data_IF_590589971622
#
_entry.id   IF_590589971622
#
_cell.length_a   1.000
_cell.length_b   1.000
_cell.length_c   1.000
_cell.angle_alpha   90.00
_cell.angle_beta   90.00
_cell.angle_gamma   90.00
#
_symmetry.space_group_name_H-M   'P 1'
#
loop_
_entity.id
_entity.type
_entity.pdbx_description
1 polymer ?
#
# COMPACT_ATOMS: atom_id res chain seq x y z
N UNK A 1 6.54 -23.62 -64.59
CA UNK A 1 5.30 -23.63 -64.02
C UNK A 1 5.25 -23.86 -62.63
N UNK A 2 6.13 -25.03 -62.12
CA UNK A 2 6.60 -26.07 -60.87
C UNK A 2 6.90 -25.06 -59.75
N UNK A 3 8.35 -24.32 -60.49
CA UNK A 3 8.88 -23.68 -59.68
C UNK A 3 7.49 -22.19 -58.72
N UNK A 4 7.08 -21.49 -59.26
CA UNK A 4 6.08 -20.85 -58.99
C UNK A 4 5.11 -21.20 -57.74
N UNK A 5 4.39 -22.20 -58.15
CA UNK A 5 3.63 -22.61 -56.87
C UNK A 5 4.14 -23.54 -55.60
N UNK A 6 5.46 -23.53 -55.90
CA UNK A 6 6.34 -23.71 -54.06
C UNK A 6 6.44 -22.95 -53.55
N UNK A 7 6.72 -21.50 -54.31
CA UNK A 7 6.80 -20.18 -53.69
C UNK A 7 5.77 -20.10 -52.90
N UNK A 8 4.53 -19.82 -53.72
CA UNK A 8 3.00 -19.53 -53.31
C UNK A 8 2.74 -20.43 -51.67
N UNK A 9 3.16 -21.91 -51.93
CA UNK A 9 3.07 -22.92 -50.83
C UNK A 9 3.97 -22.61 -50.02
N UNK A 10 4.97 -22.02 -49.74
CA UNK A 10 5.73 -21.76 -48.48
C UNK A 10 5.65 -20.29 -48.28
N UNK A 11 4.81 -19.07 -48.78
CA UNK A 11 4.14 -18.41 -48.24
C UNK A 11 3.10 -18.17 -47.17
N UNK A 12 2.38 -19.16 -48.13
CA UNK A 12 0.97 -19.46 -47.09
C UNK A 12 1.28 -20.02 -46.11
N UNK A 13 2.35 -21.18 -46.05
CA UNK A 13 2.64 -22.06 -44.92
C UNK A 13 3.78 -20.70 -43.40
N UNK A 14 3.83 -19.90 -44.10
CA UNK A 14 4.96 -18.91 -43.01
C UNK A 14 3.27 -18.26 -42.83
N UNK A 15 2.48 -17.83 -43.04
CA UNK A 15 1.25 -17.15 -42.93
C UNK A 15 0.30 -18.16 -41.70
N UNK A 16 0.50 -19.15 -42.22
CA UNK A 16 -0.92 -20.29 -41.06
C UNK A 16 0.26 -20.44 -40.07
N UNK A 17 1.61 -20.50 -39.83
CA UNK A 17 2.28 -20.81 -38.59
C UNK A 17 2.28 -19.20 -37.16
N UNK A 18 1.72 -18.36 -38.37
CA UNK A 18 1.34 -16.87 -37.08
C UNK A 18 -0.49 -16.71 -36.52
N UNK A 19 -0.97 -17.78 -37.00
CA UNK A 19 -2.07 -18.21 -36.12
C UNK A 19 -2.45 -18.96 -35.24
N UNK A 20 -1.31 -19.76 -34.59
CA UNK A 20 -1.14 -19.97 -33.49
C UNK A 20 -0.53 -19.47 -32.27
N UNK A 21 -2.16 -18.10 -32.20
CA UNK A 21 -1.57 -17.51 -30.88
C UNK A 21 -2.88 -17.38 -30.47
N UNK A 22 -2.48 -18.62 -29.35
CA UNK A 22 -3.77 -18.62 -28.28
C UNK A 22 -4.99 -17.80 -28.06
N UNK A 23 -6.67 -18.15 -28.45
CA UNK A 23 -7.54 -17.57 -27.99
C UNK A 23 -7.81 -17.43 -26.34
N UNK A 24 -7.41 -17.01 -25.57
CA UNK A 24 -7.97 -16.81 -24.49
C UNK A 24 -9.18 -16.06 -24.28
N UNK A 25 -10.09 -16.26 -23.97
CA UNK A 25 -11.81 -15.67 -23.90
C UNK A 25 -11.83 -14.38 -23.21
N UNK A 26 -11.80 -13.25 -23.71
CA UNK A 26 -12.88 -12.03 -23.62
C UNK A 26 -13.99 -12.14 -22.68
N UNK A 27 -13.60 -11.79 -21.55
CA UNK A 27 -15.20 -11.91 -20.46
C UNK A 27 -15.60 -10.06 -20.29
N UNK A 28 -16.48 -9.47 -21.17
CA UNK A 28 -17.12 -8.47 -20.56
C UNK A 28 -18.67 -8.99 -19.98
N UNK A 29 -18.95 -8.49 -18.77
CA UNK A 29 -19.77 -7.49 -18.23
C UNK A 29 -20.19 -7.60 -17.26
N UNK A 30 -20.20 -6.39 -16.37
CA UNK A 30 -21.38 -6.25 -16.01
C UNK A 30 -21.85 -6.89 -13.91
N UNK A 31 -21.50 -5.26 -13.52
CA UNK A 31 -22.16 -5.34 -12.20
C UNK A 31 -24.01 -5.99 -11.59
N UNK A 32 -24.03 -6.78 -10.49
CA UNK A 32 -25.00 -6.26 -9.98
C UNK A 32 -25.37 -7.21 -8.59
N UNK A 33 -25.73 -6.75 -7.26
CA UNK A 33 -26.27 -6.95 -6.54
C UNK A 33 -26.15 -8.56 -5.44
N UNK A 34 -25.22 -8.05 -4.08
CA UNK A 34 -26.21 -8.52 -2.88
C UNK A 34 -27.70 -9.62 -3.06
N UNK A 35 -26.77 -10.55 -2.43
CA UNK A 35 -28.04 -11.26 -0.89
C UNK A 35 -26.69 -12.40 0.12
N UNK A 36 -27.52 -12.35 1.38
CA UNK A 36 -27.34 -12.93 2.50
C UNK A 36 -27.45 -14.37 2.90
N UNK A 37 -26.66 -14.96 3.70
CA UNK A 37 -26.52 -16.55 4.09
C UNK A 37 -25.98 -17.40 4.30
N UNK A 38 -25.08 -17.72 5.36
CA UNK A 38 -23.76 -19.06 5.61
C UNK A 38 -25.35 -19.38 6.44
N UNK A 39 -25.15 -21.08 7.24
CA UNK A 39 -24.61 -22.41 6.99
C UNK A 39 -25.29 -23.40 6.66
N UNK A 40 -24.52 -24.77 6.34
CA UNK A 40 -24.43 -25.92 6.99
C UNK A 40 -23.66 -26.93 6.31
N UNK A 41 -23.13 -27.88 6.84
CA UNK A 41 -22.63 -28.93 6.91
C UNK A 41 -22.93 -30.19 6.03
N UNK A 42 -22.59 -30.89 5.42
CA UNK A 42 -22.47 -32.51 5.88
C UNK A 42 -21.73 -33.86 4.79
N UNK A 43 -20.79 -34.42 5.15
CA UNK A 43 -20.31 -35.52 5.03
C UNK A 43 -20.87 -36.16 3.57
N UNK A 44 -19.78 -37.11 2.57
CA UNK A 44 -19.48 -38.37 2.62
C UNK A 44 -18.21 -38.62 1.82
N UNK A 45 -17.67 -39.78 2.32
CA UNK A 45 -16.04 -40.29 1.57
C UNK A 45 -17.23 -41.26 0.53
N UNK A 46 -16.60 -41.97 -0.52
CA UNK A 46 -16.77 -43.35 -0.01
C UNK A 46 -14.77 -43.80 -0.22
N UNK A 47 -14.43 -45.00 0.60
CA UNK A 47 -13.34 -45.74 0.59
C UNK A 47 -13.25 -46.33 -0.45
N UNK A 48 -11.53 -46.64 -0.56
CA UNK A 48 -10.91 -47.78 -1.56
C UNK A 48 -9.71 -47.99 -0.62
N UNK A 49 -9.73 -49.63 -0.36
CA UNK A 49 -8.34 -49.96 -0.02
C UNK A 49 -7.43 -50.58 -0.45
N UNK A 50 -6.32 -50.32 -0.53
CA UNK A 50 -5.87 -52.02 -1.00
C UNK A 50 -4.07 -52.13 0.01
N UNK A 51 -3.97 -53.21 0.33
CA UNK A 51 -2.58 -53.56 1.18
C UNK A 51 -1.76 -54.23 0.19
N UNK A 52 -0.26 -54.13 0.42
CA UNK A 52 0.18 -54.62 1.91
C UNK A 52 1.34 -54.97 1.22
N UNK A 53 2.97 -54.48 1.82
CA UNK A 53 4.14 -54.60 1.75
C UNK A 53 4.82 -54.73 2.53
N UNK A 54 5.30 -55.15 3.80
CA UNK A 54 5.89 -55.07 4.82
C UNK A 54 7.79 -55.52 4.45
N UNK A 55 8.45 -54.30 4.88
CA UNK A 55 9.62 -55.35 5.72
C UNK A 55 10.36 -54.67 6.85
N UNK A 56 9.90 -55.59 7.90
CA UNK A 56 11.07 -55.84 9.29
C UNK A 56 12.45 -55.87 9.50
N UNK A 57 13.16 -55.28 10.19
CA UNK A 57 13.20 -55.63 11.86
C UNK A 57 14.70 -54.46 12.24
N UNK A 58 15.04 -53.98 13.31
CA UNK A 58 15.49 -54.43 14.34
C UNK A 58 15.58 -53.25 15.57
N UNK A 59 15.43 -53.41 16.52
CA UNK A 59 14.92 -53.43 17.97
C UNK A 59 16.44 -53.02 18.54
N UNK A 60 16.63 -52.07 19.39
CA UNK A 60 17.19 -51.98 20.94
C UNK A 60 16.56 -50.99 21.50
N UNK A 61 16.08 -51.34 23.01
CA UNK A 61 15.53 -51.21 23.98
C UNK A 61 16.13 -50.13 24.78
N UNK A 62 16.31 -49.01 26.15
CA UNK A 62 16.30 -48.76 27.10
C UNK A 62 15.34 -47.77 27.78
N UNK A 63 15.10 -48.42 29.32
CA UNK A 63 13.69 -48.12 29.85
C UNK A 63 14.12 -46.97 30.79
N UNK A 64 12.47 -46.44 30.92
CA UNK A 64 12.49 -46.11 32.83
C UNK A 64 13.27 -44.64 32.69
N UNK A 65 12.13 -43.64 33.00
CA UNK A 65 11.59 -43.26 34.10
C UNK A 65 10.67 -42.04 34.20
N UNK A 66 9.02 -41.91 34.30
CA UNK A 66 8.25 -41.39 34.13
C UNK A 66 8.34 -40.11 35.19
N UNK A 67 8.05 -38.56 34.73
CA UNK A 67 7.38 -37.85 36.30
C UNK A 67 6.13 -37.25 35.65
N UNK A 68 5.07 -37.61 36.65
CA UNK A 68 3.89 -36.77 36.73
C UNK A 68 4.21 -35.15 37.39
N UNK A 69 3.33 -34.54 36.62
CA UNK A 69 3.50 -33.53 36.94
C UNK A 69 2.05 -32.87 37.42
N UNK A 70 1.34 -32.48 38.30
CA UNK A 70 0.71 -32.19 38.75
C UNK A 70 0.17 -30.58 39.07
N UNK A 71 -1.05 -30.25 38.76
CA UNK A 71 -1.35 -28.91 39.11
C UNK A 71 -1.29 -28.17 40.22
N UNK A 72 -0.88 -26.95 40.66
CA UNK A 72 -1.14 -26.73 41.61
C UNK A 72 -0.81 -24.52 41.62
N UNK A 73 -1.56 -24.21 41.55
CA UNK A 73 -1.70 -22.42 41.48
C UNK A 73 -1.25 -21.68 42.71
N UNK A 74 -0.61 -20.72 42.69
CA UNK A 74 0.08 -20.30 43.61
C UNK A 74 -0.75 -19.05 44.71
N UNK A 75 -1.36 -18.80 45.13
CA UNK A 75 -1.99 -17.46 46.01
C UNK A 75 -1.18 -15.94 45.90
N UNK A 76 -1.79 -15.34 45.43
CA UNK A 76 -1.53 -13.76 45.74
C UNK A 76 -1.11 -13.21 47.30
N UNK A 77 0.20 -12.42 47.17
CA UNK A 77 0.39 -11.90 48.80
C UNK A 77 0.40 -10.33 48.56
N UNK A 78 -0.23 -9.35 49.27
CA UNK A 78 0.23 -8.20 48.90
C UNK A 78 0.86 -7.35 49.86
N UNK A 79 1.98 -7.02 49.62
CA UNK A 79 3.15 -6.38 50.55
C UNK A 79 2.53 -4.97 50.71
N UNK A 80 2.04 -4.56 51.64
CA UNK A 80 1.79 -3.19 52.38
C UNK A 80 2.75 -2.55 52.88
N UNK A 81 3.29 -1.12 52.19
CA UNK A 81 4.38 -0.58 53.22
C UNK A 81 3.54 0.20 54.49
N UNK A 82 4.29 0.18 55.29
CA UNK A 82 3.47 1.02 56.81
C UNK A 82 4.14 2.07 56.78
N UNK A 83 3.19 3.44 56.53
CA UNK A 83 3.72 4.95 56.82
C UNK A 83 3.80 5.15 58.49
N UNK A 84 4.32 5.56 59.19
CA UNK A 84 4.34 5.69 60.50
C UNK A 84 4.16 7.29 60.84
N UNK A 85 2.87 7.76 60.83
CA UNK A 85 2.67 9.04 61.38
C UNK A 85 3.14 9.44 63.08
N UNK A 86 4.22 10.15 63.16
CA UNK A 86 4.24 10.84 65.03
C UNK A 86 3.54 12.15 64.76
N UNK A 87 2.57 12.20 65.97
CA UNK A 87 2.28 13.05 66.69
C UNK A 87 2.95 14.32 67.40
N UNK A 88 3.10 15.36 67.21
CA UNK A 88 3.34 16.06 68.37
C UNK A 88 2.73 16.81 69.29
N UNK A 89 2.33 16.41 70.21
CA UNK A 89 0.98 17.21 71.06
C UNK A 89 1.80 18.57 72.20
N UNK A 90 1.17 19.36 72.04
CA UNK A 90 1.84 20.58 73.21
C UNK A 90 0.49 21.84 73.16
N UNK A 91 0.36 21.38 74.36
CA UNK A 91 0.01 22.37 75.75
C UNK A 91 -0.90 23.80 75.30
N UNK A 92 -1.79 24.03 75.22
CA UNK A 92 -2.40 24.95 75.81
C UNK A 92 -1.92 26.31 76.91
N UNK A 93 -2.03 27.80 77.08
CA UNK A 93 -2.11 28.70 77.73
C UNK A 93 -1.97 29.96 77.26
N UNK A 94 -3.59 30.12 77.93
CA UNK A 94 -4.13 31.67 77.85
C UNK A 94 -3.14 32.66 78.77
N UNK A 95 -3.68 33.81 78.34
CA UNK A 95 -4.15 34.52 79.17
C UNK A 95 -4.70 36.16 78.41
N UNK A 96 -5.86 36.65 78.18
CA UNK A 96 -6.40 38.20 78.65
C UNK A 96 -6.06 39.28 77.56
N UNK A 97 -7.53 39.90 77.39
CA UNK A 97 -7.73 41.52 77.47
C UNK A 97 -6.78 42.06 76.61
N UNK A 98 -6.88 43.41 75.66
CA UNK A 98 -7.70 44.17 75.80
C UNK A 98 -7.80 45.21 74.28
N UNK A 99 -9.10 45.56 74.86
CA UNK A 99 -9.91 46.72 73.93
C UNK A 99 -9.06 48.06 73.68
N UNK A 100 -9.05 48.28 72.24
CA UNK A 100 -8.97 49.70 71.89
C UNK A 100 -9.69 50.12 70.27
N UNK A 101 -10.80 50.62 69.96
CA UNK A 101 -11.40 51.41 69.02
C UNK A 101 -10.32 52.16 68.39
N UNK A 102 -10.07 52.54 66.75
CA UNK A 102 -10.25 53.80 66.07
C UNK A 102 -11.17 53.33 64.90
N UNK A 103 -12.39 54.34 65.04
CA UNK A 103 -13.12 54.70 63.73
C UNK A 103 -12.20 55.42 62.68
N UNK A 104 -12.29 55.13 61.75
CA UNK A 104 -12.03 55.77 60.70
C UNK A 104 -12.80 55.65 58.96
N UNK A 105 -13.50 56.13 58.88
CA UNK A 105 -14.04 57.06 57.19
C UNK A 105 -13.50 55.97 55.64
N UNK A 106 -15.03 55.58 55.66
CA UNK A 106 -15.48 55.73 53.92
C UNK A 106 -14.15 56.25 52.66
N UNK A 107 -14.18 54.57 51.97
CA UNK A 107 -14.43 55.37 50.20
C UNK A 107 -14.60 53.78 49.81
N UNK A 108 -15.61 53.64 48.99
CA UNK A 108 -16.00 52.41 47.90
C UNK A 108 -15.64 52.91 46.87
N UNK A 109 -14.86 51.64 46.47
CA UNK A 109 -14.46 51.70 44.96
C UNK A 109 -15.35 51.00 44.63
N UNK A 110 -16.14 51.43 43.21
CA UNK A 110 -17.24 50.67 42.90
C UNK A 110 -15.63 49.85 41.06
N UNK A 111 -15.96 48.26 41.71
CA UNK A 111 -15.10 47.83 40.89
C UNK A 111 -16.54 47.36 39.34
N UNK A 112 -16.04 48.28 38.30
CA UNK A 112 -16.74 47.97 37.44
C UNK A 112 -15.80 46.82 36.61
N UNK A 113 -16.76 45.74 36.17
CA UNK A 113 -15.91 44.52 36.12
C UNK A 113 -16.37 44.59 34.86
N UNK A 114 -15.63 44.90 33.70
CA UNK A 114 -15.28 44.52 32.38
C UNK A 114 -14.78 42.97 32.01
N UNK A 115 -15.86 42.34 32.13
CA UNK A 115 -15.82 40.93 31.51
C UNK A 115 -15.39 41.54 29.75
N UNK A 116 -14.09 40.57 29.44
CA UNK A 116 -13.45 40.95 28.38
C UNK A 116 -14.31 39.69 27.32
N UNK A 117 -14.81 40.30 26.40
CA UNK A 117 -15.59 39.55 25.49
C UNK A 117 -14.55 38.92 24.39
N UNK A 118 -14.39 37.69 25.07
CA UNK A 118 -13.46 36.72 24.06
C UNK A 118 -13.83 36.92 22.48
N UNK A 119 -13.23 37.45 21.62
CA UNK A 119 -13.58 37.73 20.79
C UNK A 119 -12.86 36.50 20.04
N UNK A 120 -13.35 34.89 20.19
CA UNK A 120 -13.11 33.88 18.96
C UNK A 120 -12.46 34.51 17.60
N UNK A 121 -11.46 34.91 17.37
CA UNK A 121 -10.84 34.68 16.15
C UNK A 121 -11.15 33.32 15.48
N UNK A 122 -11.94 32.79 14.31
CA UNK A 122 -12.21 31.93 13.76
C UNK A 122 -10.56 31.42 13.41
N UNK A 123 -10.09 29.92 14.22
CA UNK A 123 -9.20 29.07 13.92
C UNK A 123 -9.12 29.04 12.63
N UNK A 124 -7.60 29.84 11.85
CA UNK A 124 -7.33 29.90 10.34
C UNK A 124 -6.90 28.18 10.32
N UNK A 125 -7.59 28.09 9.51
CA UNK A 125 -8.38 26.86 8.71
C UNK A 125 -6.60 26.68 7.51
N UNK A 126 -6.11 25.51 8.06
CA UNK A 126 -5.02 25.82 6.73
C UNK A 126 -5.70 25.70 5.40
N UNK A 127 -4.76 26.84 4.67
CA UNK A 127 -5.15 27.34 2.94
C UNK A 127 -4.47 25.84 2.34
N UNK A 128 -5.42 25.01 1.70
CA UNK A 128 -5.00 24.13 0.91
C UNK A 128 -3.53 24.49 0.22
N UNK A 129 -2.56 23.33 0.59
CA UNK A 129 -1.71 23.51 -0.64
C UNK A 129 -2.31 23.44 -2.08
N UNK A 130 -1.76 24.67 -2.89
CA UNK A 130 -1.99 24.19 -4.60
C UNK A 130 -1.22 23.80 -5.50
N UNK A 131 -0.30 23.02 -4.63
CA UNK A 131 0.63 22.78 -4.97
C UNK A 131 1.49 20.74 -4.44
N UNK A 132 0.72 19.70 -5.43
CA UNK A 132 1.52 18.69 -4.96
C UNK A 132 3.06 18.52 -5.04
N UNK A 133 3.91 17.97 -4.18
CA UNK A 133 5.41 17.80 -4.21
C UNK A 133 5.75 16.31 -3.55
N UNK A 134 6.53 15.88 -4.46
CA UNK A 134 7.42 15.07 -4.60
C UNK A 134 7.93 14.61 -3.11
N UNK A 135 7.61 13.51 -1.76
CA UNK A 135 8.41 13.45 -1.22
C UNK A 135 9.44 12.25 -1.42
N UNK A 136 9.99 12.11 -0.70
CA UNK A 136 11.37 11.44 -0.43
C UNK A 136 11.19 10.04 1.11
N UNK A 137 10.56 9.30 1.25
CA UNK A 137 10.26 8.62 2.61
C UNK A 137 11.30 7.36 2.19
N UNK A 138 12.22 7.34 3.77
CA UNK A 138 13.00 6.16 3.68
C UNK A 138 12.44 5.66 5.28
N UNK A 139 12.71 4.07 5.25
CA UNK A 139 12.93 3.48 6.60
C UNK A 139 14.14 2.68 6.71
N UNK A 140 14.97 3.32 7.74
CA UNK A 140 16.16 2.64 8.05
C UNK A 140 16.32 2.05 9.17
N UNK A 141 16.70 0.39 9.51
CA UNK A 141 16.72 -0.04 10.51
C UNK A 141 18.37 -1.24 10.52
N UNK A 142 18.70 -0.69 11.63
CA UNK A 142 20.03 -1.20 11.95
C UNK A 142 21.07 -0.46 11.21
N UNK A 143 20.79 0.65 10.49
CA UNK A 143 21.84 1.28 9.71
C UNK A 143 21.86 1.22 7.85
N UNK A 144 20.78 0.23 7.87
CA UNK A 144 20.60 -0.13 6.84
C UNK A 144 18.99 0.07 6.21
N UNK A 145 18.91 0.87 4.88
CA UNK A 145 17.69 0.81 4.80
C UNK A 145 17.05 0.00 4.28
N UNK A 146 15.79 -0.30 4.56
CA UNK A 146 15.13 -1.55 3.90
C UNK A 146 13.76 -0.95 3.73
N UNK A 147 13.07 0.52 3.26
CA UNK A 147 12.40 0.82 2.54
C UNK A 147 12.27 2.42 2.18
N UNK A 148 12.39 2.65 0.56
CA UNK A 148 12.31 3.92 0.45
C UNK A 148 10.94 3.89 -1.16
N UNK A 149 10.71 5.05 -0.96
CA UNK A 149 9.07 6.00 -1.66
C UNK A 149 9.45 7.22 -1.98
N UNK A 150 9.49 7.52 -3.25
CA UNK A 150 9.48 8.79 -3.57
C UNK A 150 8.08 8.75 -4.35
N UNK A 151 7.27 9.65 -3.53
CA UNK A 151 6.00 9.49 -3.96
C UNK A 151 5.06 11.08 -3.70
N UNK A 152 4.00 11.01 -4.58
CA UNK A 152 2.92 12.39 -4.02
C UNK A 152 2.02 12.02 -3.47
N UNK A 153 1.71 12.40 -2.69
CA UNK A 153 0.16 11.58 -2.08
C UNK A 153 -1.17 13.30 -1.58
N UNK A 154 -2.18 12.54 -2.33
CA UNK A 154 -3.16 13.63 -2.41
C UNK A 154 -4.56 12.67 -2.25
N UNK A 155 -5.52 13.28 -0.55
CA UNK A 155 -6.52 12.15 -0.27
C UNK A 155 -7.80 13.04 -0.94
N UNK A 156 -8.33 12.58 -1.77
CA UNK A 156 -9.55 13.26 -2.46
C UNK A 156 -11.16 12.85 -1.45
N UNK A 157 -11.67 13.77 -1.25
CA UNK A 157 -13.17 13.47 -0.96
C UNK A 157 -14.21 13.78 -1.81
N UNK A 158 -14.71 13.18 -2.80
CA UNK A 158 -15.94 12.77 -3.62
C UNK A 158 -16.57 12.38 -3.35
N UNK A 159 -17.82 13.72 -2.14
CA UNK A 159 -19.15 12.92 -1.74
C UNK A 159 -20.13 14.07 -2.31
N UNK A 160 -21.50 13.67 -2.54
CA UNK A 160 -22.49 14.64 -2.94
C UNK A 160 -22.59 15.65 -2.63
N UNK A 161 -22.47 16.53 -1.54
CA UNK A 161 -22.52 17.51 -0.99
C UNK A 161 -20.96 18.23 -0.78
N UNK A 162 -19.91 17.94 -0.70
CA UNK A 162 -18.84 18.34 -0.14
C UNK A 162 -17.61 17.46 -1.29
N UNK A 163 -16.86 18.47 -2.27
CA UNK A 163 -16.07 17.74 -2.81
C UNK A 163 -14.16 18.36 -2.60
N UNK A 164 -13.29 18.28 -2.28
CA UNK A 164 -12.09 18.73 -2.16
C UNK A 164 -10.86 17.17 -2.27
N UNK A 165 -10.10 18.14 -2.00
CA UNK A 165 -8.65 17.57 -2.37
C UNK A 165 -7.81 17.47 -0.74
N UNK A 166 -6.60 16.97 -0.27
CA UNK A 166 -6.13 17.62 0.69
C UNK A 166 -4.44 16.94 0.23
N UNK A 167 -3.34 17.80 0.28
CA UNK A 167 -2.16 17.43 -0.17
C UNK A 167 -1.39 17.10 0.90
N UNK A 168 -0.81 16.22 1.13
CA UNK A 168 0.02 15.92 2.22
C UNK A 168 1.51 16.60 1.43
N UNK A 169 1.85 17.72 2.52
CA UNK A 169 3.40 18.43 2.68
C UNK A 169 4.76 17.35 2.87
N UNK A 170 5.23 16.90 1.77
CA UNK A 170 6.39 16.22 2.54
C UNK A 170 7.41 16.83 3.64
N UNK A 171 7.52 18.63 3.80
CA UNK A 171 8.45 18.83 4.56
C UNK A 171 7.75 18.78 5.77
N UNK A 172 6.52 18.48 6.24
CA UNK A 172 5.98 18.92 7.17
C UNK A 172 4.90 16.98 8.00
N UNK A 173 6.16 16.27 6.87
CA UNK A 173 5.38 14.99 7.39
C UNK A 173 7.19 13.61 7.63
N UNK A 174 6.64 13.51 8.87
CA UNK A 174 7.58 12.36 9.52
C UNK A 174 7.14 10.83 8.98
N UNK A 175 8.18 10.15 9.10
CA UNK A 175 8.30 8.77 8.73
C UNK A 175 8.54 8.11 9.76
N UNK A 176 7.74 6.88 9.92
CA UNK A 176 7.51 6.11 10.86
C UNK A 176 7.23 4.66 10.44
N UNK A 177 7.66 3.36 11.34
CA UNK A 177 7.76 1.79 10.36
C UNK A 177 8.48 1.40 11.37
N UNK A 178 9.03 0.34 10.81
CA UNK A 178 9.63 -0.94 10.74
C UNK A 178 9.23 -2.01 9.50
N UNK A 179 10.83 -3.05 9.54
CA UNK A 179 10.96 -3.52 8.70
C UNK A 179 11.45 -4.83 9.10
N UNK A 180 10.60 -6.10 8.95
CA UNK A 180 10.58 -7.46 9.23
C UNK A 180 11.43 -8.08 7.95
N UNK A 181 11.55 -9.33 7.79
CA UNK A 181 12.24 -10.48 6.81
C UNK A 181 10.99 -10.25 5.38
N UNK A 182 9.64 -9.83 5.89
CA UNK A 182 8.68 -10.84 4.83
C UNK A 182 7.66 -9.85 4.73
N UNK A 183 7.37 -8.61 6.01
CA UNK A 183 6.50 -7.63 6.57
C UNK A 183 7.30 -6.50 6.59
N UNK A 184 6.62 -5.08 5.79
CA UNK A 184 7.12 -3.96 6.26
C UNK A 184 6.15 -2.61 6.58
N UNK A 185 6.01 -1.81 7.23
CA UNK A 185 5.04 -1.18 7.54
C UNK A 185 5.69 0.34 6.93
N UNK A 186 5.41 1.10 6.15
CA UNK A 186 5.32 2.35 6.02
C UNK A 186 3.88 3.42 6.53
N UNK A 187 4.72 4.45 7.79
CA UNK A 187 3.61 5.31 8.04
C UNK A 187 4.20 6.46 7.94
N UNK A 188 3.60 7.49 7.06
CA UNK A 188 4.09 8.86 7.34
C UNK A 188 2.93 10.08 8.13
N UNK A 189 3.32 10.25 8.98
CA UNK A 189 2.89 10.99 9.97
C UNK A 189 2.81 12.79 9.99
N UNK A 190 1.70 13.03 9.65
CA UNK A 190 2.01 14.65 9.56
C UNK A 190 0.70 15.08 10.50
N UNK A 191 0.93 16.68 10.38
CA UNK A 191 -0.20 17.39 11.59
C UNK A 191 -1.55 16.83 11.38
N UNK A 192 -2.09 16.60 10.32
CA UNK A 192 -3.76 16.46 9.92
C UNK A 192 -4.09 14.58 10.46
N UNK A 193 -3.24 14.26 10.14
CA UNK A 193 -3.20 12.43 10.11
C UNK A 193 -2.31 11.61 10.12
N UNK A 194 -2.74 10.69 9.66
CA UNK A 194 -1.23 9.41 8.62
C UNK A 194 -1.92 9.01 7.50
N UNK A 195 -1.27 8.33 7.11
CA UNK A 195 -1.34 7.47 5.99
C UNK A 195 -0.12 6.08 5.94
N UNK A 196 -0.67 5.01 6.32
CA UNK A 196 0.09 3.47 6.55
C UNK A 196 0.33 2.95 5.31
N UNK A 197 0.79 1.93 4.58
CA UNK A 197 1.30 1.46 3.73
C UNK A 197 2.23 0.06 4.16
N UNK A 198 1.52 -1.19 4.26
CA UNK A 198 1.88 -2.26 4.72
C UNK A 198 2.11 -3.03 3.45
N UNK A 199 3.81 -2.97 3.70
CA UNK A 199 4.21 -4.24 2.47
C UNK A 199 3.93 -5.51 2.82
N UNK A 200 4.05 -6.47 1.83
CA UNK A 200 4.33 -7.80 1.76
C UNK A 200 5.14 -8.33 0.79
N UNK A 201 6.39 -9.38 1.07
CA UNK A 201 7.25 -10.22 0.60
C UNK A 201 6.54 -11.49 -0.04
N UNK A 202 6.31 -11.70 -1.25
CA UNK A 202 6.12 -12.84 -1.57
C UNK A 202 7.08 -14.02 -1.90
N UNK A 203 7.45 -14.98 -1.06
CA UNK A 203 8.37 -15.88 -1.36
C UNK A 203 8.43 -16.66 -2.72
N UNK A 204 7.50 -16.79 -2.97
CA UNK A 204 7.06 -17.71 -4.00
C UNK A 204 7.28 -17.07 -5.20
N UNK A 205 7.14 -15.98 -5.19
CA UNK A 205 7.13 -14.95 -6.82
C UNK A 205 8.15 -14.18 -6.69
N UNK A 206 8.68 -14.09 -5.75
CA UNK A 206 9.76 -13.31 -5.20
C UNK A 206 9.77 -11.31 -5.32
N UNK A 207 8.26 -11.71 -5.02
CA UNK A 207 7.98 -10.09 -5.32
C UNK A 207 7.33 -9.24 -4.12
N UNK A 208 7.76 -8.08 -3.78
CA UNK A 208 7.25 -6.77 -2.67
C UNK A 208 6.19 -6.49 -3.31
N UNK A 209 5.41 -6.23 -2.56
CA UNK A 209 3.88 -5.45 -2.82
C UNK A 209 3.27 -5.11 -1.54
N UNK A 210 2.18 -4.04 -2.06
CA UNK A 210 1.26 -3.70 -0.81
C UNK A 210 0.23 -4.53 -0.56
N UNK A 211 -0.14 -4.79 0.55
CA UNK A 211 -0.70 -5.66 0.96
C UNK A 211 -2.31 -5.23 1.50
N UNK A 212 -1.85 -4.04 2.22
CA UNK A 212 -3.08 -3.14 3.17
C UNK A 212 -2.55 -1.60 2.86
N UNK A 213 -3.95 -0.90 2.88
CA UNK A 213 -3.55 0.60 2.95
C UNK A 213 -4.56 0.81 3.84
N UNK A 214 -4.05 2.16 4.50
CA UNK A 214 -5.59 2.97 5.62
C UNK A 214 -4.55 4.53 5.77
N UNK A 215 -5.47 5.30 5.74
CA UNK A 215 -5.39 6.28 6.32
C UNK A 215 -6.43 7.23 7.16
N UNK A 216 -6.34 7.90 8.16
CA UNK A 216 -6.89 8.76 9.07
C UNK A 216 -6.21 10.35 8.82
N UNK A 217 -7.65 11.05 8.41
CA UNK A 217 -7.24 12.78 8.31
C UNK A 217 -8.08 13.70 9.01
N UNK A 218 -7.64 14.57 9.87
CA UNK A 218 -9.10 15.39 10.44
C UNK A 218 -8.58 16.44 10.02
N UNK A 219 -9.38 17.00 8.82
CA UNK A 219 -9.54 18.23 8.03
C UNK A 219 -10.82 19.02 8.11
N UNK A 220 -11.33 20.00 7.27
CA UNK A 220 -11.96 20.60 6.84
C UNK A 220 -12.02 20.61 5.07
N UNK A 221 -12.87 19.79 4.70
CA UNK A 221 -12.67 20.27 2.95
C UNK A 221 -14.01 21.71 2.44
N UNK A 222 -14.70 21.81 3.43
CA UNK A 222 -15.73 23.12 3.50
C UNK A 222 -15.01 24.36 3.78
N UNK A 223 -15.23 25.29 3.52
CA UNK A 223 -14.83 27.00 4.13
C UNK A 223 -15.70 26.94 5.39
N UNK A 224 -15.30 27.70 6.44
CA UNK A 224 -15.74 27.84 7.41
C UNK A 224 -16.51 26.75 8.29
N UNK A 225 -16.03 25.16 8.10
CA UNK A 225 -16.68 24.20 8.87
C UNK A 225 -15.98 23.74 9.62
N UNK A 226 -16.05 23.09 11.01
CA UNK A 226 -15.11 22.29 11.70
C UNK A 226 -14.38 21.57 11.31
N UNK A 227 -13.26 21.14 11.38
CA UNK A 227 -12.51 19.57 11.32
C UNK A 227 -13.46 18.38 11.67
N UNK A 228 -13.48 17.48 10.24
CA UNK A 228 -13.77 16.42 10.64
C UNK A 228 -13.20 15.42 10.39
N UNK A 229 -13.11 14.38 10.99
CA UNK A 229 -12.31 12.83 10.92
C UNK A 229 -12.68 12.47 10.14
N UNK A 230 -12.18 11.38 8.84
CA UNK A 230 -11.77 10.59 8.08
C UNK A 230 -11.21 9.78 7.91
N UNK A 231 -11.64 8.14 7.56
CA UNK A 231 -11.30 7.32 7.78
C UNK A 231 -11.21 6.40 6.62
N UNK A 232 -10.13 5.51 6.41
CA UNK A 232 -10.36 4.46 5.16
C UNK A 232 -9.49 3.62 5.30
N UNK A 233 -9.27 2.02 5.31
CA UNK A 233 -8.80 0.71 5.19
C UNK A 233 -9.22 0.09 4.52
N UNK A 234 -8.06 -0.42 3.21
CA UNK A 234 -8.43 -1.19 2.87
C UNK A 234 -7.28 -2.23 2.93
N UNK A 235 -7.89 -3.51 2.97
CA UNK A 235 -7.07 -4.47 2.77
C UNK A 235 -7.11 -6.00 1.88
N UNK A 236 -5.79 -6.92 2.35
CA UNK A 236 -5.61 -7.84 0.73
C UNK A 236 -5.63 -7.19 -0.68
N UNK A 237 -5.35 -6.37 -0.19
CA UNK A 237 -4.55 -5.28 -2.18
C UNK A 237 -3.34 -6.08 -2.55
N UNK A 238 -3.07 -6.06 -3.66
CA UNK A 238 -1.85 -6.49 -4.10
C UNK A 238 -1.23 -5.27 -5.21
N UNK A 239 -1.26 -4.11 -4.64
CA UNK A 239 -0.66 -3.25 -5.44
C UNK A 239 0.73 -2.48 -5.50
N UNK A 240 1.25 -1.65 -6.32
CA UNK A 240 2.36 -1.25 -6.37
C UNK A 240 3.37 -2.49 -6.28
N UNK A 241 3.27 -3.25 -6.60
CA UNK A 241 4.25 -4.82 -6.92
C UNK A 241 5.38 -4.74 -7.58
N UNK A 242 6.62 -5.13 -7.53
CA UNK A 242 7.74 -5.36 -7.89
C UNK A 242 8.44 -6.45 -7.33
N UNK A 243 9.72 -6.77 -8.65
CA UNK A 243 10.20 -8.17 -8.13
C UNK A 243 11.21 -7.55 -6.79
N UNK A 244 11.44 -7.95 -6.13
CA UNK A 244 12.54 -8.11 -5.01
C UNK A 244 13.81 -7.71 -5.26
N UNK A 245 14.73 -6.59 -5.41
CA UNK A 245 15.70 -6.13 -5.51
C UNK A 245 15.34 -4.72 -6.66
N UNK A 246 14.32 -4.60 -7.21
CA UNK A 246 13.75 -3.97 -8.29
C UNK A 246 12.64 -2.66 -7.38
N UNK A 247 12.32 -1.58 -7.97
CA UNK A 247 11.09 -0.89 -7.65
C UNK A 247 10.53 -1.08 -8.59
N UNK A 248 9.24 -0.66 -7.90
CA UNK A 248 7.96 0.26 -8.49
C UNK A 248 8.38 1.25 -9.07
N UNK A 249 7.65 1.43 -10.16
CA UNK A 249 7.82 2.81 -11.34
C UNK A 249 5.95 3.01 -11.77
N UNK A 250 5.54 4.18 -11.37
CA UNK A 250 4.31 4.58 -11.70
C UNK A 250 4.10 5.98 -12.02
N UNK A 251 3.85 6.82 -13.25
CA UNK A 251 3.26 8.16 -13.02
C UNK A 251 2.30 8.59 -12.09
N UNK A 252 1.51 8.01 -12.02
CA UNK A 252 0.28 8.20 -10.95
C UNK A 252 -0.86 6.96 -10.87
N UNK A 253 -1.22 6.88 -9.66
CA UNK A 253 -2.73 5.47 -9.43
C UNK A 253 -3.98 6.36 -8.81
N UNK A 254 -5.09 5.74 -9.49
CA UNK A 254 -5.76 6.43 -8.25
C UNK A 254 -6.80 5.42 -7.94
N UNK A 255 -6.86 5.37 -6.11
CA UNK A 255 -6.94 4.22 -5.39
C UNK A 255 -8.26 4.64 -4.49
N UNK A 256 -9.61 3.98 -5.01
CA UNK A 256 -10.75 4.12 -4.15
C UNK A 256 -10.86 3.42 -2.80
N UNK A 257 -11.21 3.71 -1.59
CA UNK A 257 -10.99 3.82 -0.10
C UNK A 257 -12.24 3.59 0.50
N UNK A 258 -13.16 3.41 -0.23
CA UNK A 258 -14.60 3.48 0.30
C UNK A 258 -15.05 5.15 1.01
N UNK A 259 -16.58 5.26 0.89
CA UNK A 259 -17.35 6.26 0.93
C UNK A 259 -16.66 7.73 0.76
N UNK A 260 -16.64 7.45 -0.80
CA UNK A 260 -16.12 8.55 -1.42
C UNK A 260 -14.85 9.44 -1.29
N UNK A 261 -13.82 8.37 -0.53
CA UNK A 261 -12.08 8.74 -0.28
C UNK A 261 -12.01 7.89 -1.33
N UNK A 262 -10.75 8.91 -1.94
CA UNK A 262 -9.41 8.40 -2.52
C UNK A 262 -8.53 8.72 -2.52
N UNK A 263 -7.59 8.10 -2.36
CA UNK A 263 -5.67 8.06 -2.83
C UNK A 263 -5.55 8.36 -4.03
N UNK A 264 -5.02 9.64 -4.33
CA UNK A 264 -4.05 9.81 -5.79
C UNK A 264 -2.09 9.78 -5.13
N UNK A 265 -1.92 8.51 -5.84
CA UNK A 265 -0.52 8.60 -5.45
C UNK A 265 0.26 8.83 -6.79
N UNK A 266 1.07 10.11 -6.87
CA UNK A 266 1.74 10.04 -8.13
C UNK A 266 2.80 10.17 -8.11
N UNK A 267 3.89 9.83 -9.38
CA UNK A 267 5.66 10.32 -9.05
C UNK A 267 5.69 9.31 -8.73
N UNK A 268 5.14 8.28 -8.77
CA UNK A 268 5.39 7.01 -7.62
C UNK A 268 6.42 6.33 -7.70
N UNK A 269 7.31 5.80 -6.92
CA UNK A 269 8.66 5.23 -7.32
C UNK A 269 8.80 4.10 -5.32
N UNK A 270 8.60 2.98 -5.23
CA UNK A 270 8.82 2.38 -4.25
C UNK A 270 9.68 1.34 -4.66
N UNK A 271 10.39 0.99 -3.60
CA UNK A 271 11.36 -0.89 -3.29
C UNK A 271 11.19 -0.74 -1.44
N UNK A 272 10.89 -2.09 -1.19
CA UNK A 272 11.12 -2.64 -0.39
C UNK A 272 11.81 -3.65 0.23
N UNK A 273 12.23 -4.46 1.31
CA UNK A 273 13.11 -5.46 1.90
C UNK A 273 14.75 -5.58 1.62
N UNK A 274 15.00 -5.12 0.59
CA UNK A 274 16.54 -5.54 -0.52
C UNK A 274 16.80 -3.92 -1.10
N UNK A 275 17.32 -3.46 -0.35
CA UNK A 275 17.48 -2.12 -1.18
C UNK A 275 19.33 -2.52 -1.03
N UNK A 276 19.77 -1.98 -2.34
CA UNK A 276 21.28 -2.19 -2.22
C UNK A 276 22.15 -1.30 -1.43
N UNK A 277 23.32 -1.74 -0.78
CA UNK A 277 24.41 -1.18 -0.46
C UNK A 277 24.34 0.83 -0.80
N UNK A 278 23.77 0.63 -1.67
CA UNK A 278 23.95 1.82 -2.41
C UNK A 278 22.78 3.14 -2.11
N UNK A 279 21.74 2.72 -1.38
CA UNK A 279 20.71 3.41 -1.10
C UNK A 279 19.74 3.77 -2.03
N UNK A 280 20.06 3.51 -3.22
CA UNK A 280 19.56 4.26 -4.33
C UNK A 280 18.50 2.84 -5.01
N UNK A 281 17.04 3.17 -5.62
CA UNK A 281 16.05 2.44 -6.40
C UNK A 281 16.92 1.58 -7.06
N UNK A 282 16.74 -0.02 -7.47
CA UNK A 282 16.87 -0.34 -8.37
C UNK A 282 16.50 -0.52 -9.41
N UNK A 283 16.02 -1.55 -10.55
CA UNK A 283 15.75 -1.32 -11.73
C UNK A 283 14.15 -1.38 -11.81
N UNK A 284 13.53 -0.11 -12.40
CA UNK A 284 12.12 0.31 -12.62
C UNK A 284 11.45 -0.57 -13.12
N UNK A 285 10.23 -1.47 -12.14
CA UNK A 285 8.67 -2.33 -12.97
C UNK A 285 7.79 -1.11 -13.17
N UNK A 286 7.78 -1.11 -14.35
CA UNK A 286 6.99 -0.29 -14.84
C UNK A 286 5.07 -0.63 -14.40
N UNK A 287 4.14 0.47 -13.80
CA UNK A 287 3.17 -0.38 -13.83
C UNK A 287 1.98 -0.47 -15.27
N UNK A 288 1.41 -1.09 -15.21
CA UNK A 288 0.25 -0.88 -16.27
C UNK A 288 -0.31 -0.12 -17.35
N UNK A 289 -0.37 0.95 -17.00
CA UNK A 289 -1.05 2.52 -17.17
C UNK A 289 0.61 3.08 -17.83
N UNK A 290 1.66 3.08 -17.71
CA UNK A 290 2.40 3.46 -18.12
C UNK A 290 3.10 2.61 -19.22
N UNK A 291 3.00 1.46 -19.03
CA UNK A 291 3.15 0.50 -20.52
C UNK A 291 2.78 1.15 -21.98
N UNK A 292 3.91 1.54 -22.43
CA UNK A 292 3.49 2.16 -24.07
C UNK A 292 3.57 0.74 -24.45
N UNK A 293 2.22 0.07 -25.36
CA UNK A 293 2.04 -1.05 -25.99
C UNK A 293 2.45 -0.35 -27.64
N UNK A 294 3.83 -0.67 -28.31
CA UNK A 294 3.91 -0.56 -29.04
C UNK A 294 3.76 -2.45 -30.01
N UNK A 295 3.37 -3.01 -29.46
CA UNK A 295 3.30 -4.33 -30.37
C UNK A 295 2.54 -4.13 -31.41
N UNK A 296 1.34 -3.46 -31.36
CA UNK A 296 0.71 -2.97 -32.93
C UNK A 296 1.67 -2.06 -34.13
N UNK A 297 2.08 -0.86 -33.33
CA UNK A 297 3.10 -0.39 -34.27
C UNK A 297 4.43 -1.32 -35.21
N UNK A 298 5.12 -2.01 -33.82
CA UNK A 298 5.80 -2.89 -34.41
C UNK A 298 5.52 -4.20 -35.54
N UNK A 299 3.80 -4.70 -35.73
CA UNK A 299 3.12 -5.12 -36.29
C UNK A 299 2.97 -5.09 -37.93
N UNK A 300 2.82 -3.38 -37.70
CA UNK A 300 2.39 -2.80 -38.75
C UNK A 300 3.81 -2.80 -39.61
N UNK A 301 4.81 -2.42 -38.57
CA UNK A 301 5.92 -2.03 -39.38
C UNK A 301 6.86 -3.51 -39.84
N UNK A 302 6.95 -4.15 -39.49
CA UNK A 302 7.07 -5.78 -40.03
C UNK A 302 6.47 -6.10 -41.18
N UNK A 303 4.72 -5.78 -41.28
CA UNK A 303 4.07 -6.07 -41.57
C UNK A 303 4.77 -5.62 -43.41
N UNK A 304 4.70 -4.21 -43.79
CA UNK A 304 4.94 -3.14 -44.40
C UNK A 304 6.26 -3.51 -44.99
N UNK A 305 7.39 -3.53 -44.12
CA UNK A 305 8.91 -4.66 -44.39
C UNK A 305 8.25 -5.67 -45.34
N UNK A 306 8.01 -6.37 -44.65
CA UNK A 306 7.55 -7.91 -45.45
C UNK A 306 7.15 -7.89 -47.03
N UNK A 307 5.90 -6.97 -47.28
CA UNK A 307 5.18 -6.56 -48.17
C UNK A 307 6.42 -5.99 -48.90
N UNK A 308 7.16 -4.57 -48.72
CA UNK A 308 8.35 -4.39 -49.53
C UNK A 308 9.12 -5.31 -49.91
N UNK A 309 10.02 -6.13 -49.36
CA UNK A 309 10.63 -7.40 -49.69
C UNK A 309 9.72 -8.57 -50.93
N UNK A 310 8.77 -8.33 -50.56
CA UNK A 310 7.73 -9.59 -51.78
C UNK A 310 7.82 -8.98 -52.88
N UNK A 311 7.00 -7.32 -53.36
CA UNK A 311 7.30 -6.86 -53.88
C UNK A 311 8.96 -6.42 -55.08
N UNK A 312 9.87 -5.97 -54.00
CA UNK A 312 11.26 -5.91 -54.90
C UNK A 312 11.74 -7.32 -55.56
N UNK A 313 11.36 -8.97 -54.98
CA UNK A 313 11.82 -10.10 -55.46
C UNK A 313 10.74 -10.65 -56.27
N UNK A 314 9.29 -9.78 -56.61
CA UNK A 314 8.92 -10.21 -57.36
C UNK A 314 9.37 -9.55 -58.94
N UNK A 315 9.67 -8.24 -58.66
CA UNK A 315 10.52 -7.51 -59.56
C UNK A 315 11.20 -8.17 -59.80
N UNK A 316 12.75 -8.63 -59.40
CA UNK A 316 13.48 -9.00 -60.01
C UNK A 316 13.62 -10.32 -60.20
N UNK A 317 12.39 -11.09 -60.29
CA UNK A 317 12.25 -11.89 -61.34
C UNK A 317 11.77 -11.72 -62.19
N UNK A 318 11.14 -10.85 -61.92
CA UNK A 318 10.16 -9.81 -63.24
C UNK A 318 11.18 -9.87 -64.37
N UNK A 319 12.13 -8.96 -63.49
CA UNK A 319 13.12 -8.25 -64.46
C UNK A 319 14.31 -9.51 -65.12
N UNK A 320 14.11 -10.20 -64.53
CA UNK A 320 15.29 -11.57 -65.03
C UNK A 320 14.93 -12.40 -66.18
N UNK A 321 13.48 -12.16 -66.04
CA UNK A 321 12.89 -12.85 -67.22
C UNK A 321 12.57 -12.65 -68.65
N UNK A 322 12.60 -10.97 -68.23
CA UNK A 322 12.59 -10.24 -69.26
C UNK A 322 13.87 -10.58 -70.66
N UNK A 323 15.33 -10.87 -69.98
CA UNK A 323 16.57 -10.98 -70.45
C UNK A 323 16.80 -12.52 -71.03
N UNK A 324 15.73 -13.29 -71.14
CA UNK A 324 15.82 -14.49 -71.59
C UNK A 324 15.04 -14.94 -73.01
N UNK A 325 14.77 -13.51 -73.66
CA UNK A 325 13.97 -13.77 -74.82
C UNK A 325 14.37 -13.00 -76.12
N UNK A 326 15.64 -13.66 -76.66
CA UNK A 326 15.92 -13.80 -78.06
C UNK A 326 16.69 -15.02 -78.47
N UNK A 327 15.12 -16.36 -78.66
CA UNK A 327 16.61 -17.03 -79.23
C UNK A 327 16.16 -17.08 -80.93
N UNK A 328 17.26 -16.31 -81.63
CA UNK A 328 17.20 -15.97 -83.15
C UNK A 328 17.00 -17.64 -83.97
N UNK A 329 15.61 -17.63 -84.76
CA UNK A 329 15.43 -18.82 -85.58
C UNK A 329 17.05 -18.62 -86.76
#
# INVERSE_FOLDING_TARGET
MKKAVVLFVVACCAVSVLSLAEEKPSATMSSAKQFDVSPSSTTSQPKTTTAMANTTTTTSKTTTTTPKTTTTTPKTTTTTPKTTTTTPKTTTTTPKTTTTTPKTTTTTPKTTATTPKTTTTPVPGPTPPTRVFVGSYNLTEKKVVCLRANMALEIQLSAAKVNGSFIVQPNETKTEGSCGETKANLTLVFKEGFITFMFNKSVADNTAYVDALSFKLSYSFAKGEARQEYRADNKSLHLFAAKVSHCYSCSGEMLYMGNGLYLNVTKNRMQAFNLTKSYDFGQPDMCLADKTDYRVAIGVGVTLLVLIVIVVLAYLVSRRKRTDGYQTL
#
